data_IF_349233225538
#
_entry.id   IF_349233225538
#
_cell.length_a   1.000
_cell.length_b   1.000
_cell.length_c   1.000
_cell.angle_alpha   90.00
_cell.angle_beta   90.00
_cell.angle_gamma   90.00
#
_symmetry.space_group_name_H-M   'P 1'
#
loop_
_entity.id
_entity.type
_entity.pdbx_description
1 polymer ?
#
# COMPACT_ATOMS: atom_id res chain seq x y z
N UNK A 1 -2.30 5.01 22.74
CA UNK A 1 -2.95 6.64 23.60
C UNK A 1 -2.93 7.63 21.66
N UNK A 2 -1.55 7.07 20.50
CA UNK A 2 -2.20 7.98 19.22
C UNK A 2 -2.74 7.84 18.25
N UNK A 3 -3.27 6.12 18.16
CA UNK A 3 -3.83 6.14 17.01
C UNK A 3 -5.58 5.71 17.64
N UNK A 4 -5.99 5.76 19.07
CA UNK A 4 -6.99 6.25 19.71
C UNK A 4 -7.55 7.18 19.20
N UNK A 5 -6.39 8.35 19.07
CA UNK A 5 -7.11 9.95 19.37
C UNK A 5 -7.19 10.13 17.36
N UNK A 6 -6.37 9.70 16.60
CA UNK A 6 -6.14 9.88 15.47
C UNK A 6 -7.61 9.07 15.00
N UNK A 7 -8.71 7.70 15.74
CA UNK A 7 -9.59 7.46 15.00
C UNK A 7 -10.38 8.47 15.80
N UNK A 8 -10.87 8.83 16.81
CA UNK A 8 -11.43 9.83 17.47
C UNK A 8 -11.63 10.87 16.27
N UNK A 9 -10.35 11.68 16.11
CA UNK A 9 -10.69 12.48 15.22
C UNK A 9 -10.95 12.48 13.77
N UNK A 10 -11.45 11.09 13.29
CA UNK A 10 -12.27 10.56 11.63
C UNK A 10 -11.03 10.67 11.26
N UNK A 11 -9.60 10.06 11.24
CA UNK A 11 -8.52 10.13 10.99
C UNK A 11 -7.96 8.10 10.55
N UNK A 12 -8.93 7.56 11.19
CA UNK A 12 -8.86 6.40 10.75
C UNK A 12 -9.39 6.04 9.41
N UNK A 13 -8.98 4.54 8.46
CA UNK A 13 -10.04 4.47 7.35
C UNK A 13 -9.50 2.67 7.24
N UNK A 14 -10.90 2.19 7.45
CA UNK A 14 -10.22 0.88 6.82
C UNK A 14 -10.67 0.76 5.25
N UNK A 15 -9.54 0.41 4.71
CA UNK A 15 -9.41 0.09 2.95
C UNK A 15 -9.85 -1.57 2.70
N UNK A 16 -11.40 -1.85 2.13
CA UNK A 16 -10.78 -2.58 1.69
C UNK A 16 -10.80 -3.31 0.59
N UNK A 17 -10.48 -4.65 0.24
CA UNK A 17 -10.09 -5.16 -1.05
C UNK A 17 -11.14 -4.76 -2.31
N UNK A 18 -10.91 -4.68 -3.50
CA UNK A 18 -11.99 -4.99 -4.39
C UNK A 18 -12.60 -5.90 -4.90
N UNK A 19 -12.15 -7.21 -4.49
CA UNK A 19 -12.53 -8.19 -4.96
C UNK A 19 -13.65 -8.68 -4.13
N UNK A 20 -13.33 -9.08 -2.64
CA UNK A 20 -14.26 -9.88 -1.87
C UNK A 20 -14.63 -8.55 -0.25
N UNK A 21 -14.26 -7.53 -0.91
CA UNK A 21 -14.42 -6.46 0.23
C UNK A 21 -14.34 -6.97 1.57
N UNK A 22 -12.87 -7.90 1.57
CA UNK A 22 -12.86 -7.62 2.96
C UNK A 22 -11.38 -6.77 3.36
N UNK A 23 -11.35 -6.56 4.85
CA UNK A 23 -10.29 -5.49 5.22
C UNK A 23 -9.03 -5.82 4.48
N UNK A 24 -8.34 -5.14 3.88
CA UNK A 24 -7.06 -5.10 3.16
C UNK A 24 -5.90 -4.46 3.81
N UNK A 25 -6.41 -2.96 4.41
CA UNK A 25 -4.81 -1.95 4.74
C UNK A 25 -5.91 -1.33 6.19
N UNK A 26 -6.11 -1.14 7.28
CA UNK A 26 -6.13 0.20 7.63
C UNK A 26 -5.36 1.43 7.97
N UNK A 27 -5.49 2.58 7.60
CA UNK A 27 -4.97 3.78 7.53
C UNK A 27 -5.52 4.78 7.86
N UNK A 28 -4.33 5.17 8.35
CA UNK A 28 -4.47 6.15 9.75
C UNK A 28 -3.73 7.58 8.99
N UNK A 29 -4.34 9.07 8.64
CA UNK A 29 -4.19 9.82 8.40
C UNK A 29 -3.40 10.72 9.19
N UNK A 30 -1.93 10.86 9.27
CA UNK A 30 -1.39 11.94 10.13
C UNK A 30 -1.19 13.12 9.86
N UNK A 31 -1.16 13.49 8.85
CA UNK A 31 -0.76 15.02 8.27
C UNK A 31 -2.41 15.35 7.47
N UNK A 32 -2.68 14.89 6.50
CA UNK A 32 -4.03 15.65 5.37
C UNK A 32 -4.83 14.51 5.28
N UNK A 33 -6.17 14.57 5.97
CA UNK A 33 -7.12 13.41 5.20
C UNK A 33 -7.71 13.77 3.80
N UNK A 34 -8.15 15.10 3.48
CA UNK A 34 -8.51 15.64 1.78
C UNK A 34 -7.73 16.36 1.39
N UNK A 35 -6.53 15.93 1.20
CA UNK A 35 -4.96 16.18 0.07
C UNK A 35 -5.60 16.69 -1.37
N UNK A 36 -5.76 17.83 -1.55
CA UNK A 36 -5.89 17.95 -2.85
C UNK A 36 -4.51 18.46 -3.82
N UNK A 37 -3.65 19.45 -3.30
CA UNK A 37 -2.64 19.94 -4.32
C UNK A 37 -1.09 19.90 -3.57
N UNK A 38 -1.49 19.90 -2.15
CA UNK A 38 -0.36 19.61 -1.52
C UNK A 38 1.20 18.73 -1.56
N UNK A 39 2.56 18.64 -1.53
CA UNK A 39 3.40 17.74 -2.02
C UNK A 39 3.33 16.67 -1.88
N UNK A 40 2.81 16.41 -0.82
CA UNK A 40 2.97 14.92 -0.09
C UNK A 40 2.00 14.68 1.32
N UNK A 41 2.13 13.17 2.03
CA UNK A 41 1.26 13.09 2.57
C UNK A 41 1.63 11.93 3.56
N UNK A 42 1.33 11.80 4.77
CA UNK A 42 1.77 10.70 5.39
C UNK A 42 0.56 9.90 6.72
N UNK A 43 0.92 8.82 6.09
CA UNK A 43 0.23 7.89 7.41
C UNK A 43 0.83 7.03 7.87
N UNK A 44 -0.16 6.06 8.88
CA UNK A 44 0.02 4.88 9.16
C UNK A 44 -0.63 4.00 8.94
N UNK A 45 0.03 2.61 7.93
CA UNK A 45 -0.42 1.44 7.71
C UNK A 45 -0.45 0.49 8.63
N UNK A 46 -1.44 -0.26 8.74
CA UNK A 46 -1.48 -1.60 9.43
C UNK A 46 -2.41 -2.73 8.49
N UNK A 47 -1.60 -3.29 7.64
CA UNK A 47 -1.69 -4.53 6.90
C UNK A 47 -2.75 -5.76 7.28
N UNK A 48 -3.51 -6.14 6.69
CA UNK A 48 -4.37 -6.89 7.18
C UNK A 48 -4.51 -7.95 5.99
N UNK A 49 -4.17 -7.82 4.64
CA UNK A 49 -4.00 -8.68 3.38
C UNK A 49 -2.89 -8.36 2.48
N UNK A 50 -2.65 -9.32 1.92
CA UNK A 50 -1.53 -9.47 1.05
C UNK A 50 -1.76 -8.59 -0.37
N UNK A 51 -1.24 -8.09 -1.34
CA UNK A 51 -1.97 -8.22 -2.98
C UNK A 51 -2.39 -9.11 -3.76
N UNK A 52 -2.51 -9.15 -5.04
CA UNK A 52 -2.53 -10.10 -5.66
C UNK A 52 -0.88 -10.43 -6.41
N UNK A 53 -1.84 -11.97 -7.00
CA UNK A 53 -0.06 -12.43 -7.42
C UNK A 53 0.86 -11.60 -8.23
N UNK A 54 -0.06 -10.66 -9.11
CA UNK A 54 0.63 -10.04 -10.55
C UNK A 54 1.32 -8.42 -9.46
N UNK A 55 2.47 -8.25 -10.18
CA UNK A 55 2.91 -6.83 -9.87
C UNK A 55 2.51 -5.88 -10.33
N UNK A 56 2.02 -5.05 -9.30
CA UNK A 56 2.07 -3.77 -9.72
C UNK A 56 2.29 -2.22 -9.10
N UNK A 57 2.03 -1.20 -9.84
CA UNK A 57 3.13 0.11 -9.90
C UNK A 57 2.23 1.17 -8.95
N UNK A 58 2.26 2.49 -9.00
CA UNK A 58 1.41 3.35 -7.66
C UNK A 58 1.20 4.75 -9.15
N UNK A 59 0.23 5.55 -8.35
CA UNK A 59 0.23 6.71 -8.93
C UNK A 59 1.16 8.02 -8.19
N UNK A 60 1.76 7.56 -7.41
CA UNK A 60 3.27 8.25 -6.80
C UNK A 60 4.15 7.63 -6.60
N UNK A 61 5.18 8.83 -6.21
CA UNK A 61 6.29 7.95 -5.54
C UNK A 61 5.91 7.68 -3.91
N UNK A 62 6.96 7.00 -3.64
CA UNK A 62 6.45 6.78 -2.36
C UNK A 62 7.94 6.76 -1.10
N UNK A 63 7.62 6.79 0.04
CA UNK A 63 8.55 6.23 0.92
C UNK A 63 7.94 5.35 1.87
N UNK A 64 8.47 4.18 2.40
CA UNK A 64 7.94 3.56 3.51
C UNK A 64 8.94 2.98 4.73
N UNK A 65 8.66 3.28 5.88
CA UNK A 65 9.31 2.58 6.68
C UNK A 65 8.56 1.34 7.52
N UNK A 66 9.42 0.26 7.65
CA UNK A 66 8.42 -0.97 8.43
C UNK A 66 8.66 -0.47 10.05
N UNK A 67 7.56 0.25 10.93
CA UNK A 67 7.13 0.52 12.23
C UNK A 67 7.90 -0.95 13.03
N UNK A 68 6.87 -1.96 12.30
CA UNK A 68 7.06 -3.49 13.09
C UNK A 68 5.93 -4.21 11.95
N UNK A 69 6.74 -5.77 12.53
CA UNK A 69 6.30 -7.18 11.75
C UNK A 69 6.88 -6.64 10.41
N UNK A 70 6.31 -7.20 9.71
CA UNK A 70 7.16 -7.34 8.15
C UNK A 70 6.67 -7.94 7.19
N UNK A 71 6.95 -8.04 5.77
CA UNK A 71 6.11 -8.58 4.89
C UNK A 71 7.36 -8.77 4.06
N UNK A 72 6.78 -10.30 2.70
CA UNK A 72 7.68 -10.29 1.35
C UNK A 72 7.01 -9.54 0.36
N UNK A 73 8.41 -8.75 0.51
CA UNK A 73 8.62 -8.14 -1.41
C UNK A 73 8.62 -8.61 -2.55
N UNK A 74 7.62 -8.87 -2.99
CA UNK A 74 8.29 -9.34 -4.84
C UNK A 74 8.31 -7.99 -5.47
N UNK A 75 9.55 -7.87 -6.44
CA UNK A 75 9.69 -7.33 -7.48
C UNK A 75 10.12 -8.20 -8.22
N UNK A 76 10.50 -7.06 -9.69
CA UNK A 76 11.52 -8.11 -10.70
C UNK A 76 12.33 -8.44 -10.51
N UNK A 77 13.65 -7.95 -9.79
CA UNK A 77 14.38 -8.19 -9.22
C UNK A 77 14.47 -9.88 -8.20
N UNK A 78 13.29 -10.11 -7.63
CA UNK A 78 13.02 -11.38 -6.83
C UNK A 78 12.27 -10.79 -5.56
N UNK A 79 12.09 -11.94 -4.55
CA UNK A 79 11.10 -11.94 -3.60
C UNK A 79 12.42 -11.35 -2.10
N UNK A 80 11.88 -10.30 -1.53
CA UNK A 80 12.66 -10.07 -0.35
C UNK A 80 11.99 -10.02 1.12
N UNK A 81 12.63 -10.31 2.28
CA UNK A 81 11.94 -10.02 3.70
C UNK A 81 12.08 -8.49 3.56
N UNK A 82 11.41 -8.02 4.24
CA UNK A 82 11.55 -6.10 4.32
C UNK A 82 11.05 -6.57 6.15
N UNK A 83 11.97 -6.53 7.33
CA UNK A 83 11.93 -6.47 8.38
C UNK A 83 11.98 -5.09 8.91
N UNK A 84 11.32 -4.97 10.67
CA UNK A 84 11.46 -3.62 11.04
C UNK A 84 12.64 -2.78 10.57
N UNK A 85 12.55 -1.18 10.62
CA UNK A 85 13.46 -0.73 10.01
C UNK A 85 13.73 -0.48 8.79
N UNK A 86 13.38 -1.30 8.13
CA UNK A 86 13.87 -1.04 6.75
C UNK A 86 13.19 0.04 6.18
N UNK A 87 13.70 1.09 4.99
CA UNK A 87 13.50 2.25 4.67
C UNK A 87 13.62 1.83 3.21
N UNK A 88 12.13 2.17 2.50
CA UNK A 88 12.54 1.79 0.48
C UNK A 88 11.38 3.23 -0.07
N UNK A 89 12.81 3.58 -0.63
CA UNK A 89 12.24 4.84 -1.38
C UNK A 89 11.99 4.43 -2.56
N UNK A 90 11.16 4.68 -3.73
CA UNK A 90 10.46 3.71 -5.07
C UNK A 90 9.65 5.16 -5.57
N UNK A 91 9.97 5.10 -6.86
CA UNK A 91 9.11 5.97 -8.00
C UNK A 91 7.49 5.33 -8.35
N UNK A 92 6.93 6.36 -9.15
CA UNK A 92 5.44 5.66 -9.23
C UNK A 92 5.57 4.37 -10.47
N UNK A 93 7.05 4.30 -11.08
CA UNK A 93 6.73 3.35 -12.05
C UNK A 93 7.75 2.20 -11.40
N UNK A 94 7.66 1.88 -10.12
CA UNK A 94 8.51 0.97 -9.48
C UNK A 94 7.34 -0.62 -9.42
N UNK A 95 7.59 -1.53 -9.84
CA UNK A 95 6.91 -2.61 -9.52
C UNK A 95 7.25 -3.43 -8.55
N UNK A 96 5.87 -3.97 -7.64
CA UNK A 96 5.97 -4.59 -6.60
C UNK A 96 4.71 -5.31 -6.57
N UNK A 97 4.85 -6.62 -5.31
CA UNK A 97 3.32 -6.86 -5.10
C UNK A 97 4.09 -7.16 -3.28
N UNK A 98 3.02 -7.20 -2.33
CA UNK A 98 3.40 -7.48 -0.94
C UNK A 98 2.51 -8.60 -0.72
N UNK A 99 3.09 -9.85 0.28
CA UNK A 99 2.87 -10.94 0.42
C UNK A 99 2.70 -10.95 1.58
N UNK A 100 2.06 -10.97 2.85
CA UNK A 100 2.24 -11.04 4.49
C UNK A 100 2.19 -12.60 4.65
N UNK A 101 2.98 -12.56 5.86
CA UNK A 101 2.96 -13.78 6.65
C UNK A 101 1.92 -13.67 7.67
N UNK A 102 0.83 -15.13 7.43
CA UNK A 102 0.02 -14.70 8.56
C UNK A 102 -0.02 -14.54 9.90
N UNK A 103 1.00 -14.60 10.58
CA UNK A 103 1.45 -14.85 11.79
C UNK A 103 2.67 -13.49 12.23
N UNK A 104 2.52 -12.53 11.34
CA UNK A 104 3.03 -11.55 11.47
C UNK A 104 1.85 -9.89 11.05
N UNK A 105 1.56 -9.28 12.44
CA UNK A 105 1.03 -8.18 12.61
C UNK A 105 1.95 -6.96 11.77
N UNK A 106 1.96 -6.15 10.89
CA UNK A 106 2.68 -5.83 9.96
C UNK A 106 2.44 -4.08 10.19
N UNK A 107 3.36 -3.32 10.24
CA UNK A 107 2.34 -1.71 10.80
C UNK A 107 4.52 -0.74 10.06
N UNK A 108 3.24 -0.04 9.56
CA UNK A 108 4.37 1.11 8.30
C UNK A 108 3.86 2.49 8.60
N UNK A 109 5.28 3.15 8.48
CA UNK A 109 4.83 4.72 8.23
C UNK A 109 4.76 4.95 6.31
N UNK A 110 4.22 5.64 6.07
CA UNK A 110 3.66 5.69 4.56
C UNK A 110 4.06 7.21 4.07
N UNK A 111 4.70 7.50 3.06
CA UNK A 111 5.02 9.04 2.85
C UNK A 111 4.73 9.05 1.26
N UNK A 112 3.62 9.43 0.88
CA UNK A 112 3.09 9.26 -0.23
C UNK A 112 3.49 11.24 -1.38
N UNK A 113 4.15 11.15 -2.34
CA UNK A 113 4.23 11.95 -3.10
C UNK A 113 2.79 12.31 -3.82
N UNK A 114 2.96 13.73 -4.75
CA UNK A 114 1.52 13.90 -5.93
C UNK A 114 1.20 12.66 -6.52
N UNK A 115 0.10 12.73 -6.93
CA UNK A 115 -0.34 11.69 -8.11
C UNK A 115 0.12 12.61 -9.34
N UNK A 116 0.62 11.45 -10.19
CA UNK A 116 1.42 12.02 -11.69
C UNK A 116 0.85 11.31 -12.42
N UNK A 117 0.40 10.08 -12.41
CA UNK A 117 -0.30 8.75 -13.38
C UNK A 117 -1.00 8.08 -12.47
N UNK A 118 -1.90 7.03 -13.44
CA UNK A 118 -2.96 6.01 -13.05
C UNK A 118 -2.07 5.09 -12.86
N UNK A 119 -2.26 4.06 -12.34
CA UNK A 119 -1.37 3.23 -11.62
C UNK A 119 -2.40 1.28 -11.84
N UNK A 120 -1.60 0.62 -11.84
CA UNK A 120 -1.87 -0.68 -12.64
C UNK A 120 -1.29 -1.77 -12.36
N UNK A 121 -1.39 -2.73 -12.73
CA UNK A 121 -0.70 -4.59 -12.87
C UNK A 121 -0.41 -4.78 -14.19
N UNK A 122 1.16 -5.38 -14.14
CA UNK A 122 1.69 -6.47 -15.08
C UNK A 122 0.77 -7.75 -15.01
N UNK A 123 0.27 -8.20 -16.11
CA UNK A 123 0.16 -9.31 -16.68
C UNK A 123 0.10 -9.94 -17.63
N UNK A 124 1.07 -10.76 -17.87
CA UNK A 124 1.56 -11.40 -19.10
C UNK A 124 2.37 -10.39 -19.92
N UNK A 125 2.92 -10.21 -19.35
CA UNK A 125 4.29 -8.36 -19.59
C UNK A 125 3.45 -7.38 -20.38
N UNK A 126 1.95 -7.31 -19.64
CA UNK A 126 0.94 -5.96 -20.18
C UNK A 126 0.72 -4.99 -19.24
N UNK A 127 0.80 -4.16 -18.92
CA UNK A 127 -0.09 -3.45 -18.04
C UNK A 127 -1.42 -3.31 -18.26
N UNK A 128 -2.16 -3.12 -17.18
CA UNK A 128 -3.69 -3.29 -16.72
C UNK A 128 -3.85 -2.30 -15.96
N UNK A 129 -4.95 -1.29 -16.24
CA UNK A 129 -5.52 -0.31 -15.31
C UNK A 129 -5.64 -1.26 -14.12
N UNK A 130 -5.80 -0.74 -12.54
CA UNK A 130 -6.38 -1.49 -11.66
C UNK A 130 -7.48 -1.68 -11.61
N UNK A 131 -8.87 -1.06 -12.00
CA UNK A 131 -9.94 -1.51 -12.11
C UNK A 131 -10.15 -2.54 -13.29
N UNK A 132 -9.64 -2.44 -14.60
CA UNK A 132 -10.00 -4.00 -15.45
C UNK A 132 -8.98 -4.78 -14.76
N UNK A 133 -7.89 -4.79 -13.86
CA UNK A 133 -7.61 -6.09 -13.79
C UNK A 133 -8.47 -6.74 -12.70
N UNK A 134 -8.90 -5.95 -11.38
CA UNK A 134 -9.33 -6.40 -10.16
C UNK A 134 -10.56 -6.90 -10.68
N UNK A 135 -11.80 -6.68 -11.73
CA UNK A 135 -12.36 -6.46 -12.34
C UNK A 135 -12.72 -8.47 -12.67
N UNK A 136 -11.75 -8.22 -13.59
CA UNK A 136 -11.45 -9.73 -14.19
C UNK A 136 -10.98 -10.52 -12.98
N UNK A 137 -10.72 -10.69 -12.11
CA UNK A 137 -10.52 -11.31 -10.59
C UNK A 137 -12.24 -11.42 -9.81
N UNK A 138 -12.87 -10.78 -10.17
CA UNK A 138 -13.88 -11.77 -9.08
C UNK A 138 -15.60 -12.96 -10.03
N UNK A 139 -14.39 -13.49 -10.72
CA UNK A 139 -14.62 -15.00 -11.25
C UNK A 139 -14.67 -15.46 -10.08
#
# INVERSE_FOLDING_TARGET
>A
MLLNLLERCGRKRIILDRIHQEPYLTRYYLFLKDRKWFPFNVFIHNFHKGDPDDLHDHPWSYCTIILSGGYWEHTPKGRFWRKPGTIKVAGSRSLHRIELDPNVDTWTLFFVGPRIREWGFIKKNKWIHNETYLESKKG
#
